data_IF_282098438846
#
_entry.id   IF_282098438846
#
_cell.length_a   1.000
_cell.length_b   1.000
_cell.length_c   1.000
_cell.angle_alpha   90.00
_cell.angle_beta   90.00
_cell.angle_gamma   90.00
#
_symmetry.space_group_name_H-M   'P 1'
#
loop_
_entity.id
_entity.type
_entity.pdbx_description
1 polymer ?
#
# COMPACT_ATOMS: atom_id res chain seq x y z
N UNK A 1 90.96 -2.24 -23.51
CA UNK A 1 89.09 -2.94 -23.41
C UNK A 1 88.35 -1.73 -23.47
N UNK A 2 88.13 -1.21 -24.20
CA UNK A 2 87.06 0.18 -23.71
C UNK A 2 85.47 -0.41 -24.45
N UNK A 3 84.23 -0.55 -23.75
CA UNK A 3 82.86 -0.86 -24.59
C UNK A 3 82.26 0.74 -25.09
N UNK A 4 81.69 0.45 -25.89
CA UNK A 4 81.07 1.95 -26.41
C UNK A 4 79.76 1.56 -25.86
N UNK A 5 78.60 2.67 -26.16
CA UNK A 5 77.63 3.29 -25.28
C UNK A 5 76.24 2.65 -25.74
N UNK A 6 75.22 2.03 -25.54
CA UNK A 6 74.51 1.39 -26.19
C UNK A 6 73.01 2.16 -25.55
N UNK A 7 72.18 2.77 -26.67
CA UNK A 7 70.94 3.82 -26.22
C UNK A 7 69.79 2.80 -25.02
N UNK A 8 69.61 3.47 -24.78
CA UNK A 8 68.66 3.40 -23.25
C UNK A 8 67.54 3.55 -23.49
N UNK A 9 67.08 4.38 -24.60
CA UNK A 9 65.61 4.86 -24.79
C UNK A 9 64.41 4.08 -25.45
N UNK A 10 64.68 2.79 -25.62
CA UNK A 10 63.42 1.90 -26.50
C UNK A 10 62.76 0.92 -25.46
N UNK A 11 63.62 -0.29 -24.16
CA UNK A 11 63.42 -0.83 -23.88
C UNK A 11 62.10 -0.44 -22.32
N UNK A 12 62.28 1.00 -22.04
CA UNK A 12 61.53 1.62 -20.83
C UNK A 12 59.95 1.71 -21.34
N UNK A 13 59.96 2.08 -22.68
CA UNK A 13 58.20 2.60 -22.85
C UNK A 13 57.00 0.96 -22.72
N UNK A 14 57.64 -0.16 -22.46
CA UNK A 14 56.51 -1.25 -22.27
C UNK A 14 56.65 -1.77 -21.33
N UNK A 15 57.27 -1.91 -19.89
CA UNK A 15 57.13 -2.72 -19.04
C UNK A 15 56.27 -1.92 -17.84
N UNK A 16 55.72 -0.59 -18.34
CA UNK A 16 55.15 -0.08 -16.94
C UNK A 16 53.93 0.43 -16.80
N UNK A 17 53.08 -0.41 -17.94
CA UNK A 17 51.64 0.22 -18.26
C UNK A 17 50.51 -1.28 -17.50
N UNK A 18 51.27 -2.36 -17.34
CA UNK A 18 50.66 -3.37 -16.69
C UNK A 18 49.82 -3.55 -15.41
N UNK A 19 50.04 -2.94 -14.82
CA UNK A 19 49.42 -2.55 -13.65
C UNK A 19 47.99 -1.45 -13.06
N UNK A 20 47.39 -0.80 -14.04
CA UNK A 20 46.20 -0.04 -14.18
C UNK A 20 45.52 -0.36 -15.08
N UNK A 21 44.35 0.38 -14.21
CA UNK A 21 43.12 0.51 -15.15
C UNK A 21 42.83 0.45 -16.33
N UNK A 22 42.47 0.37 -17.53
CA UNK A 22 42.80 0.88 -19.05
C UNK A 22 41.21 1.95 -19.13
N UNK A 23 42.03 3.18 -19.25
CA UNK A 23 41.32 4.11 -20.10
C UNK A 23 41.68 4.54 -21.39
N UNK A 24 40.61 4.31 -21.85
CA UNK A 24 40.32 4.67 -23.41
C UNK A 24 40.06 6.20 -23.17
N UNK A 25 41.12 7.38 -23.69
CA UNK A 25 40.43 8.63 -23.83
C UNK A 25 39.68 8.89 -25.31
N UNK A 26 39.85 8.01 -25.82
CA UNK A 26 38.01 8.39 -26.98
C UNK A 26 36.71 8.06 -26.60
N UNK A 27 36.57 7.15 -25.92
CA UNK A 27 35.33 7.38 -25.41
C UNK A 27 35.21 7.73 -23.88
N UNK A 28 36.45 8.07 -23.09
CA UNK A 28 36.42 8.41 -22.02
C UNK A 28 35.85 7.13 -20.84
N UNK A 29 36.21 6.06 -21.96
CA UNK A 29 35.54 5.07 -20.51
C UNK A 29 36.90 4.48 -20.03
N UNK A 30 36.74 3.71 -18.77
CA UNK A 30 37.26 3.36 -17.88
C UNK A 30 36.44 2.03 -17.18
N UNK A 31 36.80 1.02 -18.08
CA UNK A 31 36.11 -0.38 -18.14
C UNK A 31 35.69 -1.22 -16.17
N UNK A 32 37.26 -1.75 -16.22
CA UNK A 32 37.46 -2.52 -15.32
C UNK A 32 38.70 -1.52 -14.39
N UNK A 33 37.60 -2.09 -12.90
CA UNK A 33 38.54 -1.40 -11.89
C UNK A 33 39.86 -1.67 -11.66
N UNK A 34 40.89 -0.95 -11.37
CA UNK A 34 42.18 -0.98 -11.03
C UNK A 34 42.53 -2.44 -10.45
N UNK A 35 43.25 -3.50 -11.18
CA UNK A 35 43.07 -4.96 -10.47
C UNK A 35 43.63 -5.53 -9.34
N UNK A 36 44.74 -4.45 -8.53
CA UNK A 36 45.43 -4.38 -7.33
C UNK A 36 45.40 -3.65 -6.12
N UNK A 37 44.12 -3.11 -5.92
CA UNK A 37 43.49 -2.27 -4.67
C UNK A 37 43.57 -3.38 -3.77
N UNK A 38 42.91 -4.25 -3.76
CA UNK A 38 42.95 -5.01 -2.76
C UNK A 38 41.73 -4.57 -2.03
N UNK A 39 40.84 -3.45 -2.03
CA UNK A 39 40.03 -2.88 -1.64
C UNK A 39 38.65 -3.14 -2.07
N UNK A 40 37.94 -3.57 -0.90
CA UNK A 40 35.97 -3.51 -1.20
C UNK A 40 36.06 -2.77 -2.40
N UNK A 41 34.81 -2.60 -3.76
CA UNK A 41 34.12 -1.74 -4.44
C UNK A 41 34.21 -0.41 -3.37
N UNK A 42 33.44 -0.95 -2.46
CA UNK A 42 32.32 0.22 -1.97
C UNK A 42 33.37 1.32 -1.35
N UNK A 43 34.15 0.77 -1.13
CA UNK A 43 35.76 1.87 -0.50
C UNK A 43 36.60 2.62 -1.42
N UNK A 44 35.65 2.14 -2.62
CA UNK A 44 36.80 2.90 -3.91
C UNK A 44 35.74 4.29 -4.39
N UNK A 45 35.83 5.27 -4.15
CA UNK A 45 35.60 5.90 -4.63
C UNK A 45 34.90 6.00 -6.75
N UNK A 46 35.65 5.00 -7.13
CA UNK A 46 35.01 4.97 -8.43
C UNK A 46 35.80 3.29 -8.71
N UNK A 47 34.92 2.42 -8.59
CA UNK A 47 34.93 0.83 -9.27
C UNK A 47 35.03 0.25 -10.48
N UNK A 48 34.95 1.32 -11.49
CA UNK A 48 35.01 0.82 -13.03
C UNK A 48 33.55 1.12 -13.30
N UNK A 49 33.29 1.50 -14.71
CA UNK A 49 32.20 1.36 -15.53
C UNK A 49 31.46 0.21 -15.66
N UNK A 50 31.89 -0.58 -15.80
CA UNK A 50 31.45 -2.35 -15.67
C UNK A 50 30.39 -2.37 -14.75
N UNK A 51 30.89 -1.76 -12.99
CA UNK A 51 30.26 -2.10 -11.69
C UNK A 51 29.16 -1.28 -12.07
N UNK A 52 29.31 0.12 -12.78
CA UNK A 52 27.97 0.98 -12.43
C UNK A 52 26.88 0.44 -13.92
N UNK A 53 27.47 0.04 -14.57
CA UNK A 53 26.10 -0.55 -15.99
C UNK A 53 25.56 -1.65 -15.61
N UNK A 54 25.64 -2.58 -14.45
CA UNK A 54 25.23 -3.58 -14.26
C UNK A 54 23.97 -3.60 -12.62
N UNK A 55 24.55 -2.33 -12.02
CA UNK A 55 23.67 -1.96 -11.05
C UNK A 55 22.38 -0.81 -11.21
N UNK A 56 21.76 -1.29 -10.32
CA UNK A 56 19.97 -0.43 -10.12
C UNK A 56 19.57 -1.62 -11.42
N UNK A 57 18.47 -0.54 -12.27
CA UNK A 57 17.32 -0.83 -12.56
C UNK A 57 17.68 -1.80 -13.98
N UNK A 58 18.93 -2.16 -14.51
CA UNK A 58 19.38 -2.80 -16.12
C UNK A 58 19.24 -4.14 -15.31
N UNK A 59 19.29 -4.78 -14.07
CA UNK A 59 18.93 -6.10 -13.63
C UNK A 59 17.54 -6.38 -13.78
N UNK A 60 16.38 -5.48 -12.76
CA UNK A 60 15.03 -5.29 -12.82
C UNK A 60 14.47 -5.73 -14.61
N UNK A 61 15.42 -5.23 -15.83
CA UNK A 61 14.57 -4.82 -17.05
C UNK A 61 15.56 -6.07 -17.41
N UNK A 62 16.65 -6.63 -17.42
CA UNK A 62 16.68 -8.22 -17.64
C UNK A 62 16.36 -9.19 -17.16
N UNK A 63 16.04 -9.03 -15.99
CA UNK A 63 14.81 -10.26 -15.63
C UNK A 63 13.42 -9.70 -16.07
N UNK A 64 12.67 -9.10 -16.39
CA UNK A 64 11.88 -8.80 -17.31
C UNK A 64 11.69 -9.04 -18.44
N UNK A 65 13.00 -9.05 -19.29
CA UNK A 65 13.26 -9.86 -20.51
C UNK A 65 13.32 -11.11 -20.47
N UNK A 66 14.19 -12.04 -19.42
CA UNK A 66 14.65 -13.41 -19.76
C UNK A 66 12.49 -14.05 -19.30
N UNK A 67 11.63 -13.03 -18.35
CA UNK A 67 10.37 -13.51 -18.33
C UNK A 67 9.55 -13.74 -19.79
N UNK A 68 9.96 -12.28 -20.30
CA UNK A 68 9.07 -12.42 -21.54
C UNK A 68 10.07 -13.15 -22.38
N UNK A 69 10.94 -13.79 -22.85
CA UNK A 69 11.13 -14.81 -23.46
C UNK A 69 10.88 -16.39 -23.39
N UNK A 70 11.01 -16.28 -21.45
CA UNK A 70 9.94 -17.22 -21.38
C UNK A 70 8.61 -17.57 -21.45
N UNK A 71 7.85 -16.32 -21.76
CA UNK A 71 6.27 -16.32 -21.74
C UNK A 71 6.19 -16.48 -23.03
N UNK A 72 6.80 -16.05 -24.04
CA UNK A 72 6.59 -16.19 -25.74
C UNK A 72 6.94 -17.59 -25.72
N UNK A 73 8.04 -18.45 -25.23
CA UNK A 73 8.29 -19.81 -25.59
C UNK A 73 7.21 -20.88 -25.56
N UNK A 74 6.61 -20.04 -23.70
CA UNK A 74 5.13 -20.95 -23.70
C UNK A 74 3.63 -20.55 -24.29
N UNK A 75 4.09 -19.27 -25.69
CA UNK A 75 2.96 -19.14 -26.32
C UNK A 75 1.70 -18.02 -25.94
N UNK A 76 2.35 -17.08 -24.67
CA UNK A 76 1.81 -16.02 -24.43
C UNK A 76 2.47 -14.95 -25.22
N UNK A 77 2.13 -13.81 -26.00
CA UNK A 77 2.04 -12.85 -26.84
C UNK A 77 2.69 -11.84 -25.90
N UNK A 78 3.65 -11.38 -25.29
CA UNK A 78 3.92 -10.51 -24.77
C UNK A 78 5.62 -10.05 -24.58
N UNK A 79 5.91 -8.71 -25.17
CA UNK A 79 7.02 -8.56 -25.93
C UNK A 79 7.14 -6.56 -24.83
N UNK A 80 8.57 -6.74 -24.60
CA UNK A 80 9.00 -5.60 -23.70
C UNK A 80 9.01 -4.64 -23.87
N UNK A 81 9.49 -4.13 -25.62
CA UNK A 81 9.55 -2.90 -26.41
C UNK A 81 8.14 -2.68 -27.17
N UNK A 82 7.24 -3.78 -27.33
CA UNK A 82 5.98 -3.14 -27.91
C UNK A 82 4.65 -3.29 -26.87
N UNK A 83 4.82 -3.92 -25.76
CA UNK A 83 3.64 -4.09 -24.77
C UNK A 83 4.53 -3.92 -23.05
N UNK A 84 5.15 -3.24 -23.16
CA UNK A 84 6.20 -2.57 -21.91
C UNK A 84 5.09 -2.72 -20.55
N UNK A 85 4.12 -1.85 -20.59
CA UNK A 85 2.98 -2.15 -19.16
C UNK A 85 2.11 -3.54 -19.24
N UNK A 86 2.24 -3.72 -19.78
CA UNK A 86 1.11 -5.76 -20.30
C UNK A 86 2.23 -6.04 -19.41
N UNK A 87 2.89 -6.47 -20.14
CA UNK A 87 4.52 -7.47 -19.54
C UNK A 87 4.97 -7.19 -18.02
N UNK A 88 5.22 -5.67 -17.89
CA UNK A 88 5.10 -5.19 -15.86
C UNK A 88 4.20 -5.83 -15.11
N UNK A 89 3.08 -5.55 -15.70
CA UNK A 89 1.98 -5.82 -14.49
C UNK A 89 2.13 -7.48 -14.79
N UNK A 90 2.08 -8.56 -15.91
CA UNK A 90 2.40 -9.96 -15.51
C UNK A 90 3.21 -9.95 -15.19
N UNK A 91 4.75 -9.52 -14.86
CA UNK A 91 5.81 -9.92 -13.90
C UNK A 91 5.30 -8.98 -12.58
N UNK A 92 5.12 -8.74 -12.39
CA UNK A 92 4.32 -8.17 -10.76
C UNK A 92 3.70 -9.37 -10.61
N UNK A 93 2.77 -9.56 -11.23
CA UNK A 93 1.92 -10.67 -10.60
C UNK A 93 2.38 -12.25 -10.61
N UNK A 94 3.44 -12.37 -11.41
CA UNK A 94 4.67 -13.60 -11.22
C UNK A 94 5.88 -13.37 -10.22
N UNK A 95 6.08 -12.39 -9.74
CA UNK A 95 6.58 -12.01 -8.41
C UNK A 95 5.66 -12.69 -7.24
N UNK A 96 4.56 -12.14 -6.69
CA UNK A 96 3.45 -12.30 -6.10
C UNK A 96 3.33 -14.18 -6.26
N UNK A 97 3.21 -14.85 -7.26
CA UNK A 97 3.06 -16.15 -7.64
C UNK A 97 4.64 -17.08 -7.27
N UNK A 98 5.38 -16.49 -7.36
CA UNK A 98 6.76 -17.19 -7.12
C UNK A 98 6.99 -16.99 -5.64
N UNK A 99 6.88 -15.85 -4.48
CA UNK A 99 6.85 -15.74 -3.42
C UNK A 99 5.86 -17.06 -2.71
N UNK A 100 4.25 -16.84 -3.33
CA UNK A 100 3.77 -18.02 -2.91
C UNK A 100 4.05 -19.36 -2.95
N UNK A 101 4.60 -19.59 -4.42
CA UNK A 101 4.82 -21.08 -4.78
C UNK A 101 6.55 -21.11 -3.65
N UNK A 102 7.29 -20.42 -3.54
CA UNK A 102 8.14 -20.72 -2.51
C UNK A 102 7.66 -21.67 -1.12
N UNK A 103 6.90 -20.33 -0.86
CA UNK A 103 6.09 -20.74 0.55
C UNK A 103 5.62 -22.13 0.49
N UNK A 104 4.38 -22.43 -0.39
CA UNK A 104 4.04 -23.77 -0.92
C UNK A 104 5.58 -24.61 -1.11
N UNK A 105 6.65 -24.10 -1.41
CA UNK A 105 7.43 -25.45 -1.25
C UNK A 105 8.16 -25.45 0.50
N UNK A 106 8.69 -24.70 1.00
CA UNK A 106 9.53 -24.52 2.07
C UNK A 106 8.09 -25.48 2.78
N UNK A 107 6.80 -25.26 3.17
CA UNK A 107 5.75 -25.42 3.64
C UNK A 107 5.64 -27.61 3.07
N UNK A 108 6.35 -27.70 2.31
CA UNK A 108 6.22 -29.32 1.72
C UNK A 108 7.40 -29.84 2.12
N UNK A 109 8.19 -29.33 2.21
CA UNK A 109 9.54 -29.67 2.58
C UNK A 109 9.38 -29.62 4.31
N UNK A 110 8.94 -28.51 4.96
CA UNK A 110 8.09 -28.60 6.31
C UNK A 110 8.01 -29.82 6.79
N UNK A 111 6.37 -30.15 6.01
CA UNK A 111 5.63 -31.44 6.27
C UNK A 111 6.63 -32.73 6.08
N UNK A 112 7.83 -32.71 4.94
CA UNK A 112 8.57 -34.55 5.05
C UNK A 112 9.00 -34.54 5.98
N UNK A 113 10.24 -33.66 6.17
CA UNK A 113 10.94 -33.18 7.11
C UNK A 113 10.98 -33.04 8.39
N UNK A 114 9.73 -32.40 8.98
CA UNK A 114 9.57 -31.73 9.87
C UNK A 114 10.30 -31.12 11.00
N UNK A 115 10.87 -30.05 11.75
CA UNK A 115 11.63 -29.28 12.17
C UNK A 115 10.77 -27.68 12.67
N UNK A 116 9.77 -27.77 12.99
CA UNK A 116 8.79 -26.51 12.61
C UNK A 116 9.16 -25.67 14.27
N UNK A 117 9.82 -26.36 15.11
CA UNK A 117 9.95 -26.31 16.62
C UNK A 117 11.37 -25.53 16.17
N UNK A 118 11.99 -25.50 15.32
CA UNK A 118 13.80 -24.97 15.35
C UNK A 118 13.74 -23.85 14.32
N UNK A 119 12.19 -23.18 13.63
CA UNK A 119 12.22 -22.02 13.14
C UNK A 119 12.03 -20.73 14.05
N UNK A 120 11.74 -20.81 15.52
CA UNK A 120 10.99 -20.00 16.32
C UNK A 120 12.59 -20.21 17.10
N UNK A 121 13.23 -19.29 16.74
CA UNK A 121 14.79 -19.55 17.26
C UNK A 121 14.39 -18.31 18.72
N UNK A 122 14.58 -19.18 19.74
CA UNK A 122 14.23 -18.76 21.09
C UNK A 122 15.51 -17.22 21.39
N UNK A 123 14.41 -16.77 22.42
CA UNK A 123 15.53 -15.80 23.06
C UNK A 123 16.61 -15.16 22.82
N UNK A 124 17.55 -14.86 22.10
CA UNK A 124 19.20 -14.34 22.21
C UNK A 124 19.74 -15.01 23.53
N UNK A 125 19.26 -14.45 24.36
CA UNK A 125 19.71 -14.54 26.07
C UNK A 125 20.04 -16.38 26.37
N UNK A 126 18.77 -16.97 25.92
CA UNK A 126 18.73 -18.35 25.56
C UNK A 126 19.37 -19.22 24.78
N UNK A 127 20.04 -18.66 23.91
CA UNK A 127 20.74 -19.51 22.79
C UNK A 127 22.30 -19.00 23.01
N UNK A 128 22.69 -18.10 23.82
CA UNK A 128 24.17 -17.72 23.95
C UNK A 128 24.23 -18.89 25.49
N UNK A 129 23.21 -19.26 26.21
CA UNK A 129 23.81 -19.74 27.55
C UNK A 129 24.15 -18.73 28.32
N UNK A 130 24.21 -17.43 28.17
CA UNK A 130 25.36 -16.59 29.44
C UNK A 130 24.08 -15.38 29.70
N UNK A 131 24.02 -15.95 31.24
CA UNK A 131 23.23 -14.75 32.35
C UNK A 131 23.66 -13.66 32.51
N UNK A 132 24.30 -13.13 31.95
CA UNK A 132 25.45 -12.35 32.47
C UNK A 132 25.49 -11.24 31.14
N UNK A 133 25.17 -10.76 31.25
CA UNK A 133 25.21 -9.25 30.55
C UNK A 133 26.53 -7.78 30.83
N UNK A 134 27.79 -8.53 29.97
CA UNK A 134 28.79 -7.52 30.36
C UNK A 134 28.38 -5.95 30.34
N UNK A 135 28.03 -5.41 31.23
CA UNK A 135 28.38 -3.63 30.86
C UNK A 135 29.51 -3.01 31.98
N UNK A 136 30.46 -2.31 30.80
CA UNK A 136 30.95 -1.76 30.84
C UNK A 136 30.90 -0.32 31.64
N UNK A 137 31.59 0.34 32.51
CA UNK A 137 31.22 1.69 33.48
C UNK A 137 32.61 2.09 33.16
N UNK A 138 32.00 3.45 33.22
CA UNK A 138 33.29 4.77 32.73
C UNK A 138 33.74 4.99 34.23
N UNK A 139 34.54 5.68 34.56
CA UNK A 139 35.10 5.92 35.88
C UNK A 139 34.46 7.03 36.56
N UNK A 140 32.98 7.18 35.87
CA UNK A 140 32.20 8.42 36.20
C UNK A 140 30.83 7.56 36.51
N UNK A 141 30.40 6.36 36.62
CA UNK A 141 29.56 5.44 36.53
C UNK A 141 28.65 5.22 35.49
N UNK A 142 28.65 6.02 34.17
CA UNK A 142 27.77 6.11 33.37
C UNK A 142 28.72 4.91 32.48
N UNK A 143 27.12 4.02 32.09
CA UNK A 143 27.59 2.77 30.84
C UNK A 143 28.29 2.96 29.28
N UNK A 144 29.11 2.40 29.50
CA UNK A 144 29.78 2.29 28.25
C UNK A 144 29.42 1.45 26.98
N UNK A 145 29.51 0.66 27.21
CA UNK A 145 29.44 -0.76 26.74
C UNK A 145 28.20 -1.75 27.44
N UNK A 146 27.53 -3.00 26.31
CA UNK A 146 26.65 -3.48 26.98
C UNK A 146 24.94 -3.69 27.71
N UNK A 147 24.59 -2.44 27.74
CA UNK A 147 23.29 -1.71 27.61
C UNK A 147 23.09 -2.09 26.23
N UNK A 148 21.98 -2.72 25.47
CA UNK A 148 20.77 -2.44 24.61
C UNK A 148 20.47 -1.23 24.37
N UNK A 149 20.78 -0.60 23.23
CA UNK A 149 20.26 1.07 23.29
C UNK A 149 18.71 1.10 23.22
N UNK A 150 18.34 2.17 24.64
CA UNK A 150 17.44 2.20 24.85
C UNK A 150 16.60 2.34 23.60
N UNK A 151 15.26 1.91 23.32
CA UNK A 151 14.25 2.59 22.34
C UNK A 151 14.43 3.99 22.78
N UNK A 152 14.43 4.75 21.64
CA UNK A 152 14.00 6.28 22.13
C UNK A 152 13.08 6.58 21.87
N UNK A 153 12.50 7.00 23.29
CA UNK A 153 11.51 7.46 23.59
C UNK A 153 11.29 9.15 23.05
N UNK A 154 10.05 9.41 22.81
CA UNK A 154 10.11 11.45 23.02
C UNK A 154 10.27 11.73 24.00
N UNK A 155 9.96 13.29 24.43
CA UNK A 155 10.03 14.42 24.98
C UNK A 155 9.26 14.18 25.81
N UNK A 156 7.37 13.67 25.45
CA UNK A 156 6.44 13.14 26.00
C UNK A 156 6.13 11.98 26.60
N UNK A 157 5.45 11.73 27.73
CA UNK A 157 5.22 10.25 27.85
C UNK A 157 4.53 9.54 27.09
N UNK A 158 5.48 8.90 26.62
CA UNK A 158 4.47 8.06 25.46
C UNK A 158 3.75 6.58 26.39
N UNK A 159 2.46 5.87 25.66
CA UNK A 159 2.07 4.70 26.30
C UNK A 159 1.31 4.92 27.63
N UNK A 160 0.94 6.27 28.26
CA UNK A 160 0.17 6.78 29.06
C UNK A 160 -1.59 6.25 29.09
N UNK A 161 -1.60 4.80 29.40
CA UNK A 161 -3.20 4.11 29.50
C UNK A 161 -4.16 4.58 30.54
N UNK A 162 -4.79 5.36 30.10
CA UNK A 162 -5.65 5.82 31.10
C UNK A 162 -6.34 4.82 31.42
N UNK A 163 -6.60 4.36 32.63
CA UNK A 163 -8.62 4.04 32.93
C UNK A 163 -8.77 2.47 32.51
N UNK A 164 -7.37 1.87 32.70
CA UNK A 164 -7.30 0.85 32.01
C UNK A 164 -7.82 0.40 30.55
N UNK A 165 -7.68 1.55 29.96
CA UNK A 165 -7.62 1.56 28.12
C UNK A 165 -6.59 0.88 27.85
N UNK A 166 -6.70 0.03 26.53
CA UNK A 166 -5.11 -0.52 25.86
C UNK A 166 -4.58 0.11 25.04
N UNK A 167 -5.06 1.13 24.39
CA UNK A 167 -5.06 2.44 23.10
C UNK A 167 -4.85 3.72 24.01
N UNK A 168 -4.52 4.45 23.20
CA UNK A 168 -4.60 6.16 23.89
C UNK A 168 -5.37 6.48 23.69
N UNK A 169 -5.84 7.81 24.36
CA UNK A 169 -6.65 8.72 23.35
C UNK A 169 -6.74 9.47 22.37
N UNK A 170 -7.55 9.36 21.45
CA UNK A 170 -7.51 9.88 20.17
C UNK A 170 -6.52 8.46 19.08
N UNK A 171 -6.72 7.45 19.77
CA UNK A 171 -6.34 6.73 18.78
C UNK A 171 -7.67 5.96 18.17
N UNK A 172 -8.51 6.43 18.10
CA UNK A 172 -9.89 6.10 17.22
C UNK A 172 -10.91 7.34 17.13
N UNK A 173 -11.38 7.37 15.63
CA UNK A 173 -11.39 8.93 15.13
C UNK A 173 -13.21 8.28 14.70
N UNK A 174 -14.47 9.12 15.42
CA UNK A 174 -15.59 8.65 14.12
C UNK A 174 -16.48 10.17 14.08
N UNK A 175 -17.27 10.63 13.46
CA UNK A 175 -18.35 12.00 13.28
C UNK A 175 -17.76 13.15 13.82
N UNK A 176 -16.53 13.28 13.99
CA UNK A 176 -16.22 14.80 14.52
C UNK A 176 -15.77 14.39 16.20
N UNK A 177 -15.56 12.98 16.48
CA UNK A 177 -14.91 12.94 18.15
C UNK A 177 -13.92 11.83 17.98
N UNK A 178 -12.52 12.27 18.83
CA UNK A 178 -12.26 11.74 19.25
C UNK A 178 -12.21 10.29 20.21
N UNK A 179 -11.86 9.15 20.62
CA UNK A 179 -11.87 7.94 20.88
C UNK A 179 -10.68 7.00 21.29
N UNK A 180 -10.92 6.04 22.43
CA UNK A 180 -9.79 5.53 22.57
C UNK A 180 -10.87 3.92 21.49
N UNK A 181 -9.24 3.72 20.64
CA UNK A 181 -9.70 2.20 19.87
C UNK A 181 -10.12 1.21 19.90
N UNK A 182 -9.76 0.75 21.64
CA UNK A 182 -9.62 -0.79 22.36
C UNK A 182 -11.60 -0.54 22.70
N UNK A 183 -11.94 0.14 22.54
CA UNK A 183 -13.31 -0.13 23.34
C UNK A 183 -14.20 1.05 22.25
N UNK A 184 -13.68 2.25 21.77
CA UNK A 184 -14.68 3.03 20.70
C UNK A 184 -15.02 4.05 21.86
N UNK A 185 -15.13 4.25 22.59
CA UNK A 185 -15.19 5.22 23.90
C UNK A 185 -15.12 6.73 23.05
N UNK A 186 -15.82 7.55 23.24
CA UNK A 186 -16.21 9.03 22.95
C UNK A 186 -15.46 9.84 23.99
N UNK A 187 -15.67 9.21 25.10
CA UNK A 187 -15.39 10.22 26.69
C UNK A 187 -14.40 9.75 26.91
N UNK A 188 -13.23 10.80 27.15
CA UNK A 188 -12.21 10.98 28.04
C UNK A 188 -12.01 10.71 29.52
N UNK A 189 -11.24 9.67 29.91
CA UNK A 189 -11.20 9.37 31.30
C UNK A 189 -12.74 8.46 31.70
N UNK A 190 -13.40 8.20 30.76
CA UNK A 190 -14.03 6.62 30.94
C UNK A 190 -13.10 5.53 30.82
N UNK A 191 -13.65 4.52 32.08
CA UNK A 191 -13.17 3.27 31.87
C UNK A 191 -13.08 2.29 31.01
N UNK A 192 -12.44 1.21 30.46
CA UNK A 192 -12.69 0.52 29.13
C UNK A 192 -14.02 -0.38 29.72
N UNK A 193 -14.36 -0.66 28.53
CA UNK A 193 -15.99 -0.91 28.07
C UNK A 193 -15.57 -3.01 28.07
N UNK A 194 -13.93 -2.71 27.42
CA UNK A 194 -13.40 -3.83 26.61
C UNK A 194 -14.31 -4.10 24.73
N UNK A 195 -14.32 -4.74 24.28
CA UNK A 195 -15.04 -5.27 23.26
C UNK A 195 -16.00 -5.42 23.28
N UNK A 196 -17.17 -5.11 24.14
CA UNK A 196 -18.27 -5.28 24.66
C UNK A 196 -18.49 -3.53 24.35
N UNK A 197 -17.64 -2.24 24.01
CA UNK A 197 -18.31 -1.11 23.72
C UNK A 197 -18.45 -0.91 22.25
N UNK A 198 -17.56 -1.68 21.97
CA UNK A 198 -17.41 -1.95 20.04
C UNK A 198 -18.97 -2.24 20.00
N UNK A 199 -19.40 -3.49 20.08
CA UNK A 199 -20.75 -3.76 20.13
C UNK A 199 -21.94 -2.71 19.89
N UNK A 200 -21.74 -2.12 21.35
CA UNK A 200 -22.74 -1.08 21.49
C UNK A 200 -22.67 0.34 20.48
N UNK A 201 -21.93 0.63 19.85
CA UNK A 201 -21.33 1.46 19.13
C UNK A 201 -21.71 1.23 17.44
N UNK A 202 -21.57 0.13 17.25
CA UNK A 202 -21.90 -0.38 15.96
C UNK A 202 -23.42 -0.20 15.72
N UNK A 203 -24.14 -0.79 16.89
CA UNK A 203 -25.41 -0.81 16.97
C UNK A 203 -26.32 0.66 17.39
N UNK A 204 -26.29 1.57 16.23
CA UNK A 204 -26.64 3.01 16.18
C UNK A 204 -27.97 2.43 17.25
N UNK A 205 -27.67 3.58 18.07
CA UNK A 205 -29.35 3.88 18.85
C UNK A 205 -29.94 4.56 17.80
N UNK A 206 -31.62 4.34 17.67
CA UNK A 206 -32.22 5.41 17.38
C UNK A 206 -33.03 6.01 18.81
N UNK A 207 -32.79 7.53 18.35
CA UNK A 207 -33.17 8.60 19.41
C UNK A 207 -34.56 8.29 19.90
N UNK A 208 -34.75 8.07 21.27
CA UNK A 208 -35.64 7.41 22.23
C UNK A 208 -36.37 8.77 22.20
N UNK A 209 -37.41 9.33 21.61
CA UNK A 209 -38.18 10.44 21.92
C UNK A 209 -39.15 10.13 23.11
N UNK A 210 -38.84 10.80 24.35
CA UNK A 210 -39.20 10.66 25.50
C UNK A 210 -41.25 11.63 25.04
N UNK A 211 -41.60 10.66 25.81
CA UNK A 211 -43.75 10.80 25.47
C UNK A 211 -44.46 9.98 26.36
N UNK A 212 -44.34 9.77 27.78
CA UNK A 212 -45.69 9.78 28.89
C UNK A 212 -45.48 7.76 28.63
N UNK A 213 -45.20 7.69 29.96
CA UNK A 213 -45.42 6.44 29.94
C UNK A 213 -46.71 6.63 31.39
N UNK A 214 -47.87 6.03 31.07
CA UNK A 214 -49.39 5.34 31.86
C UNK A 214 -49.16 3.95 32.13
N UNK A 215 -49.45 2.71 32.78
CA UNK A 215 -48.96 1.75 32.74
C UNK A 215 -49.83 0.91 32.40
N UNK A 216 -49.33 -0.32 31.74
CA UNK A 216 -49.58 -1.90 31.69
C UNK A 216 -51.60 -2.16 31.35
N UNK A 217 -51.12 -2.87 30.16
CA UNK A 217 -52.50 -4.33 30.01
C UNK A 217 -51.54 -4.99 29.19
N UNK A 218 -51.67 -6.12 29.62
CA UNK A 218 -51.58 -7.67 29.07
C UNK A 218 -52.48 -7.97 27.85
N UNK A 219 -52.04 -8.23 26.78
CA UNK A 219 -52.67 -9.11 25.70
C UNK A 219 -52.33 -10.40 25.81
N UNK A 220 -53.98 -10.92 25.60
CA UNK A 220 -53.93 -12.71 25.51
C UNK A 220 -53.19 -13.10 24.46
N UNK A 221 -53.21 -14.67 24.68
CA UNK A 221 -52.21 -15.59 22.97
C UNK A 221 -53.40 -15.42 22.29
N UNK A 222 -52.82 -15.15 21.16
CA UNK A 222 -53.33 -15.23 19.86
C UNK A 222 -54.31 -16.64 19.39
N UNK A 223 -55.15 -16.79 18.91
CA UNK A 223 -56.04 -17.63 18.43
C UNK A 223 -55.64 -18.64 17.28
N UNK A 224 -55.75 -19.96 17.28
CA UNK A 224 -55.18 -21.06 16.39
C UNK A 224 -55.70 -20.38 14.50
N UNK A 225 -56.39 -20.11 14.65
CA UNK A 225 -56.70 -19.08 13.55
C UNK A 225 -55.93 -18.55 12.77
N UNK A 226 -55.31 -17.53 13.76
CA UNK A 226 -54.18 -16.41 13.58
C UNK A 226 -52.79 -17.11 13.19
N UNK A 227 -52.41 -18.12 13.68
CA UNK A 227 -51.44 -18.78 13.54
C UNK A 227 -51.40 -19.82 12.05
N UNK A 228 -52.34 -20.20 11.53
CA UNK A 228 -52.68 -20.94 10.62
C UNK A 228 -52.39 -19.74 9.79
N UNK A 229 -52.94 -18.29 9.45
CA UNK A 229 -52.81 -17.41 8.64
C UNK A 229 -51.35 -16.86 8.49
N UNK A 230 -50.71 -17.33 9.38
CA UNK A 230 -48.90 -16.65 9.82
C UNK A 230 -48.25 -18.17 8.77
N UNK A 231 -48.36 -19.23 9.22
CA UNK A 231 -47.75 -20.24 8.41
C UNK A 231 -47.80 -20.20 6.89
N UNK A 232 -49.31 -19.93 6.69
CA UNK A 232 -49.83 -20.13 5.12
C UNK A 232 -49.01 -19.01 4.47
N UNK A 233 -48.58 -18.19 5.27
CA UNK A 233 -48.24 -16.18 4.67
C UNK A 233 -46.91 -16.82 4.72
N UNK A 234 -46.32 -17.27 5.19
CA UNK A 234 -44.73 -18.07 5.61
C UNK A 234 -44.21 -19.00 4.58
N UNK A 235 -45.27 -19.95 4.25
CA UNK A 235 -45.00 -20.89 3.31
C UNK A 235 -45.54 -19.88 1.99
N UNK A 236 -46.09 -18.89 1.97
CA UNK A 236 -46.16 -18.51 0.59
C UNK A 236 -45.09 -17.59 0.50
N UNK A 237 -44.32 -16.81 1.27
CA UNK A 237 -42.89 -16.28 1.53
C UNK A 237 -41.46 -17.13 1.12
N UNK A 238 -41.59 -18.45 1.68
CA UNK A 238 -40.53 -19.58 0.92
C UNK A 238 -40.98 -20.13 -0.86
N UNK A 239 -42.08 -19.96 -0.85
CA UNK A 239 -42.33 -20.45 -2.04
C UNK A 239 -41.85 -19.08 -3.43
N UNK A 240 -42.11 -18.20 -2.56
CA UNK A 240 -41.58 -16.67 -3.22
C UNK A 240 -39.93 -16.58 -3.24
N UNK A 241 -39.39 -16.88 -2.52
CA UNK A 241 -38.11 -17.22 -2.26
C UNK A 241 -37.10 -17.85 -3.63
N UNK A 242 -37.95 -18.90 -3.44
CA UNK A 242 -37.19 -20.29 -4.38
C UNK A 242 -38.00 -20.24 -5.82
N UNK A 243 -38.73 -18.92 -6.02
CA UNK A 243 -38.51 -18.67 -7.64
C UNK A 243 -38.44 -17.34 -7.76
N UNK A 244 -37.71 -16.70 -6.69
CA UNK A 244 -36.90 -15.66 -7.02
C UNK A 244 -35.58 -15.91 -7.40
N UNK A 245 -34.86 -17.12 -7.42
CA UNK A 245 -33.73 -17.83 -8.13
C UNK A 245 -33.66 -18.22 -9.24
N UNK A 246 -34.80 -18.29 -9.86
CA UNK A 246 -35.13 -19.01 -11.54
C UNK A 246 -35.46 -17.97 -12.17
N UNK A 247 -35.17 -16.83 -11.93
CA UNK A 247 -35.63 -16.07 -12.85
C UNK A 247 -34.77 -14.48 -12.54
N UNK A 248 -33.65 -14.12 -13.05
CA UNK A 248 -32.81 -13.23 -13.56
C UNK A 248 -33.19 -13.48 -14.96
N UNK A 249 -33.78 -12.29 -15.10
CA UNK A 249 -34.72 -11.93 -16.77
C UNK A 249 -36.05 -10.97 -16.60
N UNK A 250 -36.19 -10.12 -16.72
CA UNK A 250 -37.41 -9.08 -16.61
C UNK A 250 -37.62 -8.35 -15.30
N UNK A 251 -37.32 -7.31 -14.97
CA UNK A 251 -38.07 -6.23 -15.39
C UNK A 251 -38.38 -5.52 -14.14
N UNK A 252 -38.86 -4.15 -13.41
CA UNK A 252 -39.57 -3.26 -13.18
C UNK A 252 -40.22 -3.42 -10.90
N UNK A 253 -39.63 -2.46 -10.85
CA UNK A 253 -40.01 -2.35 -9.31
C UNK A 253 -38.65 -0.97 -8.78
N UNK A 254 -38.36 -0.04 -9.49
CA UNK A 254 -36.98 0.65 -9.03
C UNK A 254 -37.41 2.44 -9.62
N UNK A 255 -38.61 3.11 -9.08
CA UNK A 255 -38.54 4.10 -9.11
C UNK A 255 -38.23 5.38 -8.06
N UNK A 256 -38.08 5.05 -6.81
CA UNK A 256 -37.88 5.73 -5.75
C UNK A 256 -36.12 6.02 -5.47
N UNK A 257 -35.32 4.89 -5.57
CA UNK A 257 -34.02 4.68 -5.62
C UNK A 257 -33.14 5.43 -6.70
N UNK A 258 -34.15 5.48 -7.84
CA UNK A 258 -33.44 6.17 -9.13
C UNK A 258 -33.53 7.61 -9.02
N UNK A 259 -34.82 8.15 -8.25
CA UNK A 259 -34.97 9.86 -8.68
C UNK A 259 -33.90 10.31 -7.54
N UNK A 260 -33.05 9.53 -6.27
CA UNK A 260 -32.53 9.95 -5.63
C UNK A 260 -31.05 9.99 -6.21
N UNK A 261 -30.68 8.95 -6.90
CA UNK A 261 -29.20 8.74 -7.80
C UNK A 261 -29.24 10.08 -8.59
N UNK A 262 -30.51 9.94 -9.19
CA UNK A 262 -30.46 11.42 -10.65
C UNK A 262 -30.15 12.75 -9.87
N UNK A 263 -31.04 13.29 -8.73
CA UNK A 263 -30.33 14.05 -7.98
C UNK A 263 -29.55 14.84 -7.84
N UNK A 264 -28.79 13.51 -7.06
CA UNK A 264 -27.17 13.69 -6.96
C UNK A 264 -26.28 14.01 -7.89
N UNK A 265 -26.93 13.01 -8.93
CA UNK A 265 -26.01 13.18 -10.35
C UNK A 265 -25.52 14.76 -11.12
N UNK A 266 -27.16 15.22 -10.99
CA UNK A 266 -27.48 16.30 -11.23
C UNK A 266 -26.27 17.85 -10.54
N UNK A 267 -26.32 17.27 -9.00
CA UNK A 267 -26.04 18.39 -8.16
C UNK A 267 -24.52 17.99 -8.40
N UNK A 268 -23.78 16.57 -8.77
CA UNK A 268 -22.46 16.56 -8.91
C UNK A 268 -22.35 17.02 -10.51
N UNK A 269 -22.78 16.73 -11.34
CA UNK A 269 -22.28 17.83 -12.68
C UNK A 269 -22.43 19.41 -12.67
N UNK A 270 -23.78 19.96 -11.59
CA UNK A 270 -23.33 21.15 -11.36
C UNK A 270 -22.10 21.73 -10.35
N UNK A 271 -21.87 20.91 -9.46
CA UNK A 271 -20.62 21.48 -8.94
C UNK A 271 -19.46 21.46 -9.73
N UNK A 272 -18.87 20.41 -10.54
CA UNK A 272 -18.13 20.64 -11.92
C UNK A 272 -18.02 21.32 -13.02
N UNK A 273 -19.44 21.91 -12.87
CA UNK A 273 -19.30 23.23 -13.55
C UNK A 273 -18.71 24.44 -13.62
N UNK A 274 -19.33 24.36 -12.42
CA UNK A 274 -18.71 25.40 -11.50
C UNK A 274 -17.37 25.83 -10.83
N UNK A 275 -16.88 23.86 -10.88
CA UNK A 275 -15.09 23.91 -10.74
C UNK A 275 -14.39 24.42 -12.19
N UNK A 276 -14.87 23.55 -13.17
CA UNK A 276 -14.53 24.27 -14.56
C UNK A 276 -14.78 25.78 -14.59
N UNK A 277 -15.46 26.30 -14.65
CA UNK A 277 -15.37 27.80 -14.52
C UNK A 277 -14.40 28.42 -13.95
N UNK A 278 -14.50 28.06 -12.62
CA UNK A 278 -13.46 28.59 -11.71
C UNK A 278 -12.14 28.18 -12.06
N UNK A 279 -12.05 27.57 -12.90
CA UNK A 279 -10.30 26.72 -13.42
C UNK A 279 -10.56 27.93 -14.27
N UNK A 280 -11.18 28.21 -15.35
CA UNK A 280 -10.92 28.77 -16.45
C UNK A 280 -10.67 30.18 -15.96
N UNK A 281 -11.53 30.93 -14.95
CA UNK A 281 -11.53 31.90 -14.51
C UNK A 281 -9.95 32.31 -14.09
N UNK A 282 -9.54 31.32 -13.41
CA UNK A 282 -7.86 31.43 -12.60
C UNK A 282 -7.47 31.49 -13.75
N UNK A 283 -6.90 30.54 -14.74
CA UNK A 283 -6.41 30.36 -15.80
C UNK A 283 -6.31 31.91 -16.71
N UNK A 284 -7.53 32.63 -16.85
CA UNK A 284 -7.12 33.90 -17.44
C UNK A 284 -6.78 35.13 -16.51
N UNK A 285 -6.32 34.37 -15.03
CA UNK A 285 -5.44 35.55 -14.16
C UNK A 285 -4.08 35.26 -14.65
N UNK A 286 -3.32 36.54 -14.73
CA UNK A 286 -1.63 36.19 -14.80
C UNK A 286 -1.00 35.35 -13.83
N UNK A 287 -0.53 35.02 -14.25
CA UNK A 287 1.03 34.15 -13.38
C UNK A 287 1.07 34.43 -12.21
N UNK A 288 1.18 35.11 -11.97
CA UNK A 288 2.29 36.43 -11.14
C UNK A 288 1.22 36.94 -10.05
N UNK A 289 -0.20 37.04 -10.25
CA UNK A 289 -1.32 37.39 -9.57
C UNK A 289 -2.29 36.28 -9.20
N UNK A 290 -1.77 34.88 -9.25
CA UNK A 290 -2.64 33.62 -8.51
C UNK A 290 -2.69 33.49 -7.81
N UNK A 291 -3.53 33.09 -6.68
CA UNK A 291 -3.34 32.77 -5.20
C UNK A 291 -2.95 31.67 -4.96
N UNK A 292 -2.09 31.85 -4.41
CA UNK A 292 -1.31 30.45 -3.72
C UNK A 292 -2.29 28.96 -3.45
N UNK A 293 -1.82 27.90 -3.90
CA UNK A 293 -2.85 27.01 -3.48
C UNK A 293 -4.06 26.52 -3.79
N UNK A 294 -4.47 27.77 -4.70
CA UNK A 294 -5.99 28.10 -5.57
C UNK A 294 -6.31 26.64 -6.45
N UNK A 295 -5.55 25.49 -6.33
CA UNK A 295 -5.98 24.46 -7.32
C UNK A 295 -5.66 23.01 -6.40
N UNK A 296 -5.55 23.06 -5.03
CA UNK A 296 -5.31 22.17 -4.17
C UNK A 296 -6.52 21.66 -3.45
N UNK A 297 -6.99 20.70 -3.71
CA UNK A 297 -8.26 20.28 -2.81
C UNK A 297 -7.82 18.51 -2.12
N UNK A 298 -7.57 18.25 -1.12
CA UNK A 298 -7.35 17.19 -0.78
C UNK A 298 -8.81 16.32 -0.14
N UNK A 299 -9.36 16.32 -1.05
CA UNK A 299 -10.49 15.36 -0.62
C UNK A 299 -10.38 14.38 -2.18
N UNK A 300 -10.80 12.58 -1.36
CA UNK A 300 -11.09 11.84 -2.32
C UNK A 300 -12.57 11.96 -3.35
N UNK A 301 -12.62 11.91 -4.53
CA UNK A 301 -13.72 12.16 -5.37
C UNK A 301 -14.80 11.01 -5.23
N UNK A 302 -15.92 11.35 -5.09
CA UNK A 302 -17.17 10.29 -4.79
C UNK A 302 -17.50 9.62 -6.33
N UNK A 303 -18.43 8.67 -6.31
CA UNK A 303 -18.51 8.03 -7.58
C UNK A 303 -19.27 8.68 -8.97
N UNK A 304 -20.28 9.55 -7.68
CA UNK A 304 -21.53 10.47 -8.66
C UNK A 304 -20.04 11.54 -9.28
N UNK A 305 -19.56 12.31 -8.60
CA UNK A 305 -18.62 13.26 -8.50
C UNK A 305 -17.75 12.86 -9.92
N UNK A 306 -17.16 11.10 -9.88
CA UNK A 306 -16.52 10.77 -11.00
C UNK A 306 -16.93 10.53 -12.29
N UNK A 307 -18.68 9.83 -12.20
CA UNK A 307 -19.16 9.98 -13.61
C UNK A 307 -19.71 11.51 -13.82
N UNK A 308 -19.87 12.13 -13.24
CA UNK A 308 -19.96 13.72 -13.73
C UNK A 308 -19.23 14.15 -14.55
N UNK A 309 -17.83 14.06 -13.77
CA UNK A 309 -15.97 14.18 -14.51
C UNK A 309 -16.40 13.60 -15.94
N UNK A 310 -16.31 12.74 -15.82
CA UNK A 310 -16.02 11.10 -16.80
C UNK A 310 -17.50 11.56 -18.48
N UNK A 311 -18.85 12.51 -17.85
CA UNK A 311 -19.36 12.41 -18.62
C UNK A 311 -19.27 13.99 -19.72
N UNK A 312 -18.05 15.08 -18.50
CA UNK A 312 -18.30 16.50 -19.20
C UNK A 312 -16.39 16.75 -19.42
N UNK A 313 -15.56 15.27 -19.64
CA UNK A 313 -14.68 15.47 -20.14
C UNK A 313 -14.78 15.52 -21.12
N UNK A 314 -13.86 16.17 -21.81
CA UNK A 314 -13.83 16.66 -23.26
C UNK A 314 -12.78 14.89 -23.75
N UNK A 315 -12.73 14.71 -24.93
CA UNK A 315 -11.61 13.45 -25.38
C UNK A 315 -11.10 14.22 -26.75
N UNK A 316 -9.95 15.27 -26.68
CA UNK A 316 -9.55 15.72 -27.96
C UNK A 316 -8.89 15.17 -28.78
N UNK A 317 -8.72 13.57 -28.69
CA UNK A 317 -8.19 12.04 -29.40
C UNK A 317 -9.41 11.84 -29.90
N UNK A 318 -10.41 12.16 -29.97
CA UNK A 318 -12.29 11.55 -30.66
C UNK A 318 -11.85 11.85 -31.95
N UNK A 319 -11.37 10.99 -33.42
CA UNK A 319 -12.06 11.49 -34.46
C UNK A 319 -13.28 12.14 -34.76
N UNK A 320 -14.25 11.73 -33.72
CA UNK A 320 -15.82 12.27 -34.06
C UNK A 320 -15.82 13.67 -33.31
N UNK A 321 -15.21 13.96 -32.41
CA UNK A 321 -15.08 15.20 -31.37
C UNK A 321 -15.30 16.34 -32.53
N UNK A 322 -14.79 16.66 -33.83
CA UNK A 322 -14.84 17.56 -34.37
C UNK A 322 -16.31 17.81 -35.24
N UNK A 323 -16.71 16.87 -35.58
CA UNK A 323 -18.21 16.76 -35.97
C UNK A 323 -19.10 16.52 -34.99
N UNK A 324 -19.26 16.66 -33.59
CA UNK A 324 -19.94 17.02 -32.69
C UNK A 324 -20.30 18.07 -31.97
N UNK A 325 -19.41 19.05 -32.28
CA UNK A 325 -19.01 19.91 -32.29
C UNK A 325 -19.45 20.55 -30.57
N UNK A 326 -18.04 19.70 -29.92
CA UNK A 326 -18.61 20.15 -28.06
C UNK A 326 -16.72 20.08 -28.38
#
# INVERSE_FOLDING_TARGET
MSWPPENWTNLLGGILIQTRAHYDPKTRAMREPASNTGMNPDEVGYAGDNFARYSGDTITMAQTQLFAWEAYERGSEVHLQADPTKLELLHRSFKVKKEDFKEQQRESILEKYGGQEHLDAPSRELLLAQTEDYVEYSRHGAVLKGLEKAVARSKYEEDVLINNHTCIWGSYWKDGCWGYKCCHSMVKQSYCTGEAGIGLNNSECVPFEEGITEPQEEEQPKSLLEMHRDKMMKEKKKKKKSKKNKKRGSDSSDSEDEEKKREKLRKALEAEDKRVKHIEAIMQLDERKRPYSSLQEVKAPTEEEMEAFRMKRSRPDDPMASFLGQ
#
